data_IF_350308220922
#
_entry.id   IF_350308220922
#
_cell.length_a   1.000
_cell.length_b   1.000
_cell.length_c   1.000
_cell.angle_alpha   90.00
_cell.angle_beta   90.00
_cell.angle_gamma   90.00
#
_symmetry.space_group_name_H-M   'P 1'
#
loop_
_entity.id
_entity.type
_entity.pdbx_description
1 polymer ?
#
# COMPACT_ATOMS: atom_id res chain seq x y z
N UNK A 1 -0.87 -15.86 -6.76
CA UNK A 1 -1.38 -14.56 -7.60
C UNK A 1 0.29 -14.40 -8.37
N UNK A 2 0.46 -13.71 -9.70
CA UNK A 2 1.53 -13.20 -10.07
C UNK A 2 2.04 -11.73 -10.04
N UNK A 3 3.16 -11.47 -9.56
CA UNK A 3 3.47 -9.90 -9.54
C UNK A 3 3.11 -8.73 -10.29
N UNK A 4 2.71 -9.11 -11.91
CA UNK A 4 2.09 -8.71 -12.47
C UNK A 4 0.55 -7.87 -12.22
N UNK A 5 -0.28 -9.48 -11.72
CA UNK A 5 -1.39 -9.29 -11.34
C UNK A 5 -1.69 -8.57 -10.45
N UNK A 6 -1.05 -8.24 -9.06
CA UNK A 6 -0.90 -7.46 -7.87
C UNK A 6 -1.08 -5.92 -8.30
N UNK A 7 -0.01 -5.45 -9.53
CA UNK A 7 0.15 -4.28 -9.76
C UNK A 7 -1.29 -3.70 -10.43
N UNK A 8 -1.38 -4.94 -11.79
CA UNK A 8 -3.31 -4.56 -12.26
C UNK A 8 -4.04 -4.37 -10.91
N UNK A 9 -4.19 -5.10 -10.95
CA UNK A 9 -5.50 -4.84 -9.34
C UNK A 9 -5.51 -3.44 -8.63
N UNK A 10 -3.93 -3.18 -8.03
CA UNK A 10 -3.87 -1.60 -7.40
C UNK A 10 -4.15 -0.52 -8.14
N UNK A 11 -3.77 -0.61 -9.47
CA UNK A 11 -3.94 0.46 -10.66
C UNK A 11 -5.63 0.20 -11.05
N UNK A 12 -6.53 -1.07 -10.98
CA UNK A 12 -7.54 -0.87 -11.35
C UNK A 12 -8.77 -0.54 -10.21
N UNK A 13 -8.09 -0.81 -9.01
CA UNK A 13 -8.75 -0.70 -7.73
C UNK A 13 -8.07 0.72 -7.04
N UNK A 14 -7.65 1.74 -8.30
CA UNK A 14 -7.14 2.97 -7.57
C UNK A 14 -7.92 3.25 -6.18
N UNK A 15 -9.24 4.08 -6.13
CA UNK A 15 -9.87 4.42 -4.88
C UNK A 15 -11.30 3.57 -4.41
N UNK A 16 -11.23 2.46 -4.58
CA UNK A 16 -11.94 1.40 -3.95
C UNK A 16 -11.29 1.29 -2.66
N UNK A 17 -12.48 1.74 -1.43
CA UNK A 17 -11.95 1.32 -0.28
C UNK A 17 -12.75 0.31 0.34
N UNK A 18 -13.97 -0.48 -0.16
CA UNK A 18 -14.54 -1.25 0.28
C UNK A 18 -13.90 -2.50 0.19
N UNK A 19 -13.11 -3.22 -0.90
CA UNK A 19 -12.67 -4.14 -1.01
C UNK A 19 -12.10 -4.88 -0.21
N UNK A 20 -11.31 -6.01 -0.36
CA UNK A 20 -10.25 -7.18 0.33
C UNK A 20 -8.73 -6.97 -0.12
N UNK A 21 -7.90 -7.22 -0.16
CA UNK A 21 -6.47 -7.18 -0.35
C UNK A 21 -5.62 -8.71 -0.27
N UNK A 22 -5.91 -9.49 -1.07
CA UNK A 22 -5.09 -10.61 -0.91
C UNK A 22 -3.75 -10.41 0.28
N UNK A 23 -3.18 -10.97 1.04
CA UNK A 23 -1.43 -10.81 1.25
C UNK A 23 -0.44 -10.48 0.56
N UNK A 24 -0.07 -11.56 -0.61
CA UNK A 24 0.75 -11.20 -1.96
C UNK A 24 0.36 -10.11 -2.47
N UNK A 25 -0.92 -9.48 -2.76
CA UNK A 25 -1.25 -8.05 -3.05
C UNK A 25 -0.73 -7.07 -2.47
N UNK A 26 -0.63 -6.89 -1.78
CA UNK A 26 -0.20 -6.27 -0.80
C UNK A 26 1.21 -6.09 -0.71
N UNK A 27 1.75 -7.13 -0.16
CA UNK A 27 3.35 -6.99 -0.01
C UNK A 27 4.26 -6.96 -1.58
N UNK A 28 3.81 -7.28 -2.79
CA UNK A 28 4.14 -6.51 -3.64
C UNK A 28 4.04 -5.02 -4.17
N UNK A 29 3.31 -4.66 -4.00
CA UNK A 29 2.38 -3.17 -4.35
C UNK A 29 3.70 -2.51 -3.16
N UNK A 30 3.57 -3.18 -2.18
CA UNK A 30 4.84 -2.27 -0.81
C UNK A 30 6.51 -2.77 -1.63
N UNK A 31 6.76 -3.75 -2.21
CA UNK A 31 7.99 -3.52 -2.66
C UNK A 31 8.10 -2.85 -3.96
N UNK A 32 7.27 -3.13 -5.23
CA UNK A 32 7.23 -2.29 -6.25
C UNK A 32 7.46 -0.71 -5.70
N UNK A 33 6.46 -0.09 -5.69
CA UNK A 33 6.50 1.41 -4.45
C UNK A 33 7.99 1.83 -3.92
N UNK A 34 8.31 1.12 -3.25
CA UNK A 34 9.51 1.07 -3.00
C UNK A 34 10.62 1.22 -3.72
N UNK A 35 10.60 -0.25 -4.67
CA UNK A 35 11.58 0.23 -5.37
C UNK A 35 11.41 0.84 -6.44
N UNK A 36 10.29 1.36 -6.99
CA UNK A 36 10.44 2.42 -8.26
C UNK A 36 10.44 4.19 -7.45
N UNK A 37 10.20 4.17 -6.33
CA UNK A 37 10.13 5.48 -5.71
C UNK A 37 11.72 5.68 -5.40
N UNK A 38 12.79 4.15 -4.64
CA UNK A 38 13.66 4.16 -4.81
C UNK A 38 14.71 4.90 -5.89
N UNK A 39 14.71 3.85 -7.28
CA UNK A 39 15.62 4.49 -8.77
C UNK A 39 14.90 5.52 -8.74
N UNK A 40 13.78 6.36 -8.97
CA UNK A 40 13.09 7.59 -9.43
C UNK A 40 13.83 8.93 -8.57
N UNK A 41 13.95 8.70 -7.24
CA UNK A 41 14.54 9.20 -6.50
C UNK A 41 16.37 9.54 -6.95
N UNK A 42 17.00 8.70 -7.34
CA UNK A 42 18.17 8.51 -7.56
C UNK A 42 18.78 8.98 -8.64
N UNK A 43 18.03 9.08 -9.67
CA UNK A 43 18.16 9.40 -10.98
C UNK A 43 16.98 10.72 -11.45
N UNK A 44 16.20 10.73 -11.16
CA UNK A 44 14.95 11.65 -11.99
C UNK A 44 14.32 12.29 -10.69
N UNK A 45 14.53 13.20 -9.61
CA UNK A 45 13.68 13.47 -8.64
C UNK A 45 12.33 14.10 -8.89
N UNK A 46 12.77 15.03 -9.69
CA UNK A 46 11.36 16.05 -10.15
C UNK A 46 10.32 14.46 -10.89
N UNK A 47 10.32 13.85 -11.49
CA UNK A 47 9.84 12.41 -11.92
C UNK A 47 9.27 11.60 -10.70
N UNK A 48 10.13 11.68 -9.51
CA UNK A 48 10.05 10.70 -8.45
C UNK A 48 8.74 11.46 -7.52
N UNK A 49 8.83 12.63 -7.36
CA UNK A 49 7.58 13.42 -6.87
C UNK A 49 6.22 13.54 -7.40
N UNK A 50 6.17 13.85 -8.92
CA UNK A 50 5.12 13.51 -9.44
C UNK A 50 4.58 12.18 -9.70
N UNK A 51 5.11 11.00 -9.42
CA UNK A 51 5.40 9.64 -9.35
C UNK A 51 4.68 9.18 -8.02
N UNK A 52 5.13 10.11 -6.69
CA UNK A 52 4.73 10.06 -5.38
C UNK A 52 3.22 10.40 -4.99
N UNK A 53 2.93 11.11 -5.95
CA UNK A 53 1.00 11.69 -5.72
C UNK A 53 0.83 10.83 -6.55
N UNK A 54 1.04 10.57 -7.37
CA UNK A 54 0.17 9.23 -8.46
C UNK A 54 0.10 8.05 -7.30
N UNK A 55 1.01 7.29 -6.76
CA UNK A 55 1.00 6.11 -6.08
C UNK A 55 0.31 6.47 -4.62
N UNK A 56 -0.15 7.43 -4.17
CA UNK A 56 -0.35 8.02 -2.84
C UNK A 56 -1.67 7.57 -2.47
N UNK A 57 -2.63 7.84 -3.14
CA UNK A 57 -3.89 7.04 -3.27
C UNK A 57 -3.85 5.40 -3.17
N UNK A 58 -3.35 4.60 -4.20
CA UNK A 58 -3.41 3.39 -4.38
C UNK A 58 -2.96 3.07 -3.13
N UNK A 59 -1.85 3.51 -2.38
CA UNK A 59 -0.92 2.86 -1.17
C UNK A 59 -2.05 3.33 -0.16
N UNK A 60 -3.05 4.47 -0.02
CA UNK A 60 -3.92 4.48 1.06
C UNK A 60 -5.14 3.54 0.89
N UNK A 61 -5.19 3.37 -0.21
CA UNK A 61 -6.64 2.23 -0.61
C UNK A 61 -5.99 0.93 -0.40
N UNK A 62 -4.90 0.25 -0.76
CA UNK A 62 -4.71 -1.15 -0.83
C UNK A 62 -4.04 -1.43 0.75
N UNK A 63 -3.63 -0.58 1.74
CA UNK A 63 -3.58 -0.49 3.10
C UNK A 63 -4.73 -0.33 3.53
N UNK A 64 -5.96 0.37 3.49
CA UNK A 64 -7.52 -0.09 4.20
C UNK A 64 -7.83 -1.08 3.85
N UNK A 65 -8.08 -1.87 2.75
CA UNK A 65 -8.40 -3.05 1.97
C UNK A 65 -7.85 -4.18 3.33
N UNK A 66 -6.31 -3.85 3.29
CA UNK A 66 -5.93 -4.82 3.84
C UNK A 66 -6.23 -4.38 5.83
N UNK A 67 -6.18 -3.73 6.58
CA UNK A 67 -6.76 -3.68 7.79
C UNK A 67 -8.05 -4.01 7.95
N UNK A 68 -9.26 -3.67 6.81
CA UNK A 68 -10.63 -4.39 7.02
C UNK A 68 -10.55 -5.83 6.53
N UNK A 69 -9.66 -6.70 6.15
CA UNK A 69 -9.71 -8.01 5.89
C UNK A 69 -8.93 -8.36 7.55
N UNK A 70 -8.58 -8.06 8.30
CA UNK A 70 -7.95 -7.93 9.94
C UNK A 70 -9.17 -7.94 10.64
N UNK A 71 -10.17 -6.99 10.09
CA UNK A 71 -11.43 -6.68 11.10
C UNK A 71 -11.19 -5.48 11.51
N UNK A 72 -10.04 -4.55 11.33
CA UNK A 72 -10.03 -3.12 11.81
C UNK A 72 -10.15 -2.44 10.46
N UNK A 73 -11.03 -0.98 11.27
CA UNK A 73 -11.29 0.08 10.03
C UNK A 73 -9.85 0.82 9.39
N UNK A 74 -10.30 1.18 8.40
CA UNK A 74 -9.19 1.75 7.23
C UNK A 74 -8.50 2.98 8.27
N UNK A 75 -9.47 3.93 8.87
CA UNK A 75 -8.59 4.34 9.53
C UNK A 75 -7.41 4.42 10.29
N UNK A 76 -7.37 3.23 10.71
CA UNK A 76 -6.14 2.37 11.70
C UNK A 76 -5.07 3.24 10.81
N UNK A 77 -4.59 3.37 9.69
CA UNK A 77 -4.06 3.80 8.87
C UNK A 77 -3.16 5.36 9.34
N UNK A 78 -3.91 6.53 10.10
CA UNK A 78 -3.71 7.54 10.53
C UNK A 78 -2.74 7.21 11.94
N UNK A 79 -2.33 6.02 12.30
CA UNK A 79 -1.86 5.73 13.74
C UNK A 79 0.14 5.56 13.05
N UNK A 80 0.03 5.68 11.64
CA UNK A 80 1.39 5.76 11.33
C UNK A 80 2.04 6.68 11.36
N UNK A 81 1.14 7.99 10.89
CA UNK A 81 2.01 9.22 11.21
C UNK A 81 2.38 9.76 12.84
N UNK A 82 2.29 8.90 14.00
CA UNK A 82 2.71 9.13 15.14
C UNK A 82 4.25 8.82 15.22
N UNK A 83 4.80 7.69 14.35
CA UNK A 83 6.29 7.29 14.00
C UNK A 83 5.88 5.84 14.80
N UNK A 84 5.40 5.75 15.32
CA UNK A 84 5.13 4.50 16.67
C UNK A 84 4.12 3.71 15.73
N UNK A 85 3.41 3.75 15.07
CA UNK A 85 2.35 3.37 14.65
C UNK A 85 2.46 2.54 13.59
N UNK A 86 3.49 3.07 12.40
CA UNK A 86 4.27 2.43 11.84
C UNK A 86 4.52 0.48 11.93
N UNK A 87 5.08 0.42 12.93
CA UNK A 87 5.43 -0.64 13.75
C UNK A 87 3.96 -1.79 14.04
N UNK A 88 2.78 -0.93 14.52
CA UNK A 88 1.50 -2.08 14.59
C UNK A 88 0.92 -2.09 13.14
N UNK A 89 0.95 -1.16 12.89
CA UNK A 89 0.50 -1.30 11.16
C UNK A 89 0.99 -2.34 9.94
N UNK A 90 2.52 -2.30 10.32
CA UNK A 90 2.99 -3.86 9.60
C UNK A 90 2.92 -5.05 10.21
N UNK A 91 2.15 -5.05 11.59
CA UNK A 91 1.96 -6.52 12.40
C UNK A 91 0.61 -6.28 12.00
N UNK A 92 -0.03 -5.53 11.56
CA UNK A 92 -1.84 -5.83 10.70
C UNK A 92 -1.59 -6.11 9.81
N UNK A 93 -0.68 -5.76 8.94
CA UNK A 93 -0.69 -5.85 7.41
C UNK A 93 -0.10 -7.75 7.42
N UNK A 94 1.00 -7.87 8.35
CA UNK A 94 1.50 -9.37 8.07
C UNK A 94 0.46 -10.46 8.83
N UNK A 95 0.19 -9.76 9.83
CA UNK A 95 -1.74 -11.12 10.43
C UNK A 95 -2.03 -11.52 9.12
N UNK A 96 -2.77 -12.90 9.48
CA UNK A 96 -3.43 -13.32 8.75
C UNK A 96 -4.85 -12.72 8.76
N UNK A 97 -5.83 -11.96 7.44
CA UNK A 97 -7.26 -12.15 7.44
C UNK A 97 -7.47 -12.83 7.77
N UNK A 98 -8.91 -12.58 8.47
CA UNK A 98 -10.30 -13.42 9.09
C UNK A 98 -11.13 -13.54 7.62
#
# INVERSE_FOLDING_TARGET
MSFQDAIKVCFQKYVDFNGKSKRPEFWYWVAFTFIVTFLLNMFLPILGIVFSIGIFLPSISVGARRLHDVGMSGWWQLIGLTGIGLLVLIFFWAQKGK
#
